data_IF_776650916464
#
_entry.id   IF_776650916464
#
_cell.length_a   1.000
_cell.length_b   1.000
_cell.length_c   1.000
_cell.angle_alpha   90.00
_cell.angle_beta   90.00
_cell.angle_gamma   90.00
#
_symmetry.space_group_name_H-M   'P 1'
#
loop_
_entity.id
_entity.type
_entity.pdbx_description
1 polymer ?
#
# COMPACT_ATOMS: atom_id res chain seq x y z
N UNK A 1 -31.16 45.17 25.30
CA UNK A 1 -31.37 44.06 26.33
C UNK A 1 -29.96 43.27 24.97
N UNK A 2 -29.09 43.22 24.87
CA UNK A 2 -28.06 42.74 24.76
C UNK A 2 -28.05 40.65 24.90
N UNK A 3 -28.81 39.96 24.32
CA UNK A 3 -28.77 38.58 24.15
C UNK A 3 -27.41 38.21 24.34
N UNK A 4 -27.24 37.75 25.74
CA UNK A 4 -25.60 37.17 26.04
C UNK A 4 -25.97 35.52 25.18
N UNK A 5 -26.04 35.53 24.05
CA UNK A 5 -25.98 33.85 23.51
C UNK A 5 -24.91 32.95 23.99
N UNK A 6 -25.05 31.70 24.66
CA UNK A 6 -24.55 30.67 25.42
C UNK A 6 -23.00 30.85 24.73
N UNK A 7 -22.02 31.16 24.83
CA UNK A 7 -20.85 30.72 24.50
C UNK A 7 -20.96 28.75 23.81
N UNK A 8 -20.58 28.57 22.74
CA UNK A 8 -20.60 27.58 22.39
C UNK A 8 -19.87 26.58 23.41
N UNK A 9 -19.31 25.47 24.20
CA UNK A 9 -18.54 25.07 25.14
C UNK A 9 -17.85 24.77 24.19
N UNK A 10 -16.49 24.32 24.09
CA UNK A 10 -15.02 24.15 23.24
C UNK A 10 -14.60 22.87 23.19
N UNK A 11 -15.27 22.44 24.37
CA UNK A 11 -15.02 20.93 25.11
C UNK A 11 -15.82 20.43 23.64
N UNK A 12 -17.01 20.59 23.63
CA UNK A 12 -17.71 19.59 22.87
C UNK A 12 -17.49 19.11 21.45
N UNK A 13 -16.72 19.98 20.91
CA UNK A 13 -16.85 19.78 19.39
C UNK A 13 -15.05 19.22 19.03
N UNK A 14 -14.06 19.03 20.09
CA UNK A 14 -12.63 18.94 19.73
C UNK A 14 -13.23 17.34 20.23
N UNK A 15 -13.59 17.25 21.68
CA UNK A 15 -13.84 15.38 22.32
C UNK A 15 -14.76 14.72 21.51
N UNK A 16 -15.34 15.13 20.13
CA UNK A 16 -16.29 14.18 19.71
C UNK A 16 -15.53 13.40 18.75
N UNK A 17 -14.56 13.97 18.16
CA UNK A 17 -13.56 13.10 16.89
C UNK A 17 -13.01 12.24 17.56
N UNK A 18 -12.98 10.96 17.58
CA UNK A 18 -11.81 10.17 17.97
C UNK A 18 -10.56 10.04 16.60
N UNK A 19 -9.72 10.42 17.57
CA UNK A 19 -8.62 10.70 16.38
C UNK A 19 -7.77 9.28 16.39
N UNK A 20 -8.20 8.31 16.90
CA UNK A 20 -7.56 6.82 16.89
C UNK A 20 -7.37 6.02 15.52
N UNK A 21 -8.86 6.51 14.95
CA UNK A 21 -8.60 5.90 13.73
C UNK A 21 -7.64 6.26 12.33
N UNK A 22 -7.36 7.48 12.90
CA UNK A 22 -5.87 8.58 12.00
C UNK A 22 -4.55 7.96 12.03
N UNK A 23 -4.63 7.68 13.17
CA UNK A 23 -3.36 6.76 13.62
C UNK A 23 -3.77 5.24 13.52
N UNK A 24 -4.66 4.57 13.17
CA UNK A 24 -4.37 3.05 13.19
C UNK A 24 -3.74 2.71 11.73
N UNK A 25 -2.86 1.84 12.04
CA UNK A 25 -2.02 1.37 10.75
C UNK A 25 -3.00 0.45 10.13
N UNK A 26 -2.97 0.38 9.10
CA UNK A 26 -4.12 -0.17 8.37
C UNK A 26 -3.59 -1.81 8.19
N UNK A 27 -4.34 -2.78 9.35
CA UNK A 27 -3.44 -3.83 9.20
C UNK A 27 -3.67 -4.70 7.94
N UNK A 28 -2.52 -4.72 7.44
CA UNK A 28 -2.12 -5.15 6.09
C UNK A 28 -2.32 -6.79 6.31
N UNK A 29 -3.27 -7.07 5.86
CA UNK A 29 -3.54 -9.21 5.86
C UNK A 29 -3.11 -8.90 4.73
N UNK A 30 -1.58 -8.79 4.92
CA UNK A 30 -0.46 -9.51 3.90
C UNK A 30 -0.65 -11.24 4.03
N UNK A 31 -1.23 -11.28 2.82
CA UNK A 31 -1.80 -12.61 2.67
C UNK A 31 -0.23 -13.38 3.11
N UNK A 32 0.02 -14.48 3.47
CA UNK A 32 0.73 -15.28 3.88
C UNK A 32 1.72 -15.74 3.30
N UNK A 33 3.17 -15.68 2.46
CA UNK A 33 3.26 -15.93 1.30
C UNK A 33 3.45 -17.68 1.41
N UNK A 34 2.89 -17.89 1.15
CA UNK A 34 3.32 -19.46 0.63
C UNK A 34 4.59 -19.53 -0.06
N UNK A 35 5.40 -19.31 0.16
CA UNK A 35 6.89 -19.61 -0.61
C UNK A 35 6.89 -21.45 -0.97
N UNK A 36 6.08 -21.16 -1.90
CA UNK A 36 6.52 -22.61 -2.95
C UNK A 36 7.64 -22.73 -2.98
N UNK A 37 8.33 -24.20 -1.90
CA UNK A 37 9.25 -24.56 -1.72
C UNK A 37 9.34 -25.86 -3.36
N UNK A 38 9.70 -25.40 -4.07
CA UNK A 38 10.63 -25.97 -5.52
C UNK A 38 11.63 -26.94 -4.97
N UNK A 39 11.38 -27.98 -4.19
CA UNK A 39 12.57 -29.18 -4.14
C UNK A 39 12.94 -29.59 -5.81
N UNK A 40 13.77 -29.24 -6.12
CA UNK A 40 14.50 -29.78 -7.27
C UNK A 40 16.26 -30.16 -6.43
N UNK A 41 15.69 -31.16 -6.25
CA UNK A 41 17.12 -32.10 -5.47
C UNK A 41 17.89 -32.60 -6.98
N UNK A 42 18.80 -31.52 -7.16
CA UNK A 42 19.56 -31.67 -7.89
C UNK A 42 20.86 -32.78 -7.15
N UNK A 43 20.54 -33.79 -7.41
CA UNK A 43 22.19 -34.98 -7.29
C UNK A 43 22.52 -35.34 -8.79
N UNK A 44 23.78 -34.05 -8.64
CA UNK A 44 25.06 -34.48 -9.95
C UNK A 44 25.48 -35.74 -9.13
N UNK A 45 25.91 -36.31 -9.89
CA UNK A 45 26.57 -37.92 -9.64
C UNK A 45 26.94 -37.95 -11.11
N UNK A 46 28.06 -37.80 -11.23
CA UNK A 46 29.20 -38.14 -12.03
C UNK A 46 28.55 -39.73 -12.96
N UNK A 47 28.49 -40.26 -13.81
CA UNK A 47 29.15 -41.04 -14.59
C UNK A 47 29.09 -40.72 -15.93
N UNK A 48 30.45 -40.94 -16.12
CA UNK A 48 31.29 -40.80 -17.84
C UNK A 48 31.07 -42.23 -18.33
N UNK A 49 30.34 -42.22 -19.56
CA UNK A 49 29.69 -43.81 -20.09
C UNK A 49 29.51 -43.20 -21.42
N UNK A 50 30.50 -42.73 -22.35
CA UNK A 50 30.56 -42.90 -23.54
C UNK A 50 30.39 -44.13 -24.03
N UNK A 51 28.96 -45.04 -24.29
CA UNK A 51 28.84 -46.23 -24.63
C UNK A 51 28.96 -45.99 -26.03
N UNK A 52 30.05 -46.08 -26.50
CA UNK A 52 30.22 -46.61 -28.11
C UNK A 52 29.30 -47.58 -28.72
N UNK A 53 28.49 -47.26 -29.17
CA UNK A 53 27.07 -47.79 -29.83
C UNK A 53 27.27 -47.97 -31.36
N UNK A 54 28.78 -48.61 -31.66
CA UNK A 54 28.45 -49.14 -33.19
C UNK A 54 27.15 -50.15 -33.41
N UNK A 55 26.50 -49.52 -34.05
CA UNK A 55 25.15 -49.93 -34.38
C UNK A 55 24.58 -49.35 -35.72
N UNK A 56 24.66 -50.42 -36.59
CA UNK A 56 23.66 -50.67 -37.89
C UNK A 56 23.36 -49.40 -37.98
N UNK A 57 23.44 -48.75 -39.80
CA UNK A 57 22.57 -48.05 -40.34
C UNK A 57 21.06 -48.59 -40.24
N UNK A 58 20.47 -49.25 -40.39
CA UNK A 58 19.72 -49.59 -40.74
C UNK A 58 18.81 -49.52 -39.64
N UNK A 59 18.91 -49.60 -37.82
CA UNK A 59 18.05 -49.22 -36.82
C UNK A 59 18.16 -47.82 -36.70
N UNK A 60 19.02 -46.87 -36.87
CA UNK A 60 18.63 -45.74 -36.30
C UNK A 60 17.58 -44.92 -36.27
N UNK A 61 17.12 -44.90 -37.64
CA UNK A 61 15.67 -43.97 -37.77
C UNK A 61 14.66 -44.25 -36.91
N UNK A 62 14.28 -44.71 -36.36
CA UNK A 62 12.86 -45.21 -34.93
C UNK A 62 13.37 -44.19 -34.15
N UNK A 63 14.30 -44.21 -33.12
CA UNK A 63 14.89 -43.51 -32.44
C UNK A 63 14.80 -42.36 -32.75
N UNK A 64 15.35 -41.78 -33.67
CA UNK A 64 15.88 -40.72 -33.63
C UNK A 64 14.38 -39.66 -33.78
N UNK A 65 13.17 -40.24 -34.21
CA UNK A 65 11.90 -39.69 -34.63
C UNK A 65 11.18 -39.96 -33.76
N UNK A 66 11.51 -40.95 -32.69
CA UNK A 66 10.71 -40.85 -31.71
C UNK A 66 11.81 -40.00 -30.42
N UNK A 67 12.89 -39.86 -30.53
CA UNK A 67 13.36 -38.97 -29.71
C UNK A 67 12.70 -37.25 -30.18
N UNK A 68 12.91 -37.31 -31.25
CA UNK A 68 12.37 -35.63 -32.15
C UNK A 68 10.70 -35.69 -31.23
N UNK A 69 9.92 -36.70 -31.80
CA UNK A 69 8.23 -36.46 -31.02
C UNK A 69 8.43 -35.82 -29.49
N UNK A 70 9.17 -36.76 -28.49
CA UNK A 70 9.06 -36.68 -26.85
C UNK A 70 9.76 -34.95 -27.19
N UNK A 71 10.63 -34.38 -27.82
CA UNK A 71 11.62 -33.13 -27.63
C UNK A 71 10.29 -32.00 -28.08
N UNK A 72 9.60 -32.50 -28.92
CA UNK A 72 8.22 -32.05 -29.57
C UNK A 72 7.51 -31.52 -28.18
N UNK A 73 6.83 -32.46 -27.89
CA UNK A 73 6.00 -32.62 -26.45
C UNK A 73 6.54 -32.25 -25.48
N UNK A 74 7.87 -32.03 -25.43
CA UNK A 74 8.36 -31.44 -24.31
C UNK A 74 8.84 -30.33 -24.30
N UNK A 75 8.92 -29.76 -25.02
CA UNK A 75 9.27 -28.20 -25.74
C UNK A 75 7.56 -27.31 -25.59
N UNK A 76 6.73 -28.18 -26.25
CA UNK A 76 5.45 -27.66 -26.33
C UNK A 76 4.95 -27.37 -25.10
N UNK A 77 4.90 -28.10 -24.01
CA UNK A 77 4.79 -28.28 -22.57
C UNK A 77 5.78 -26.82 -21.69
N UNK A 78 6.87 -27.10 -21.96
CA UNK A 78 7.47 -26.21 -21.59
C UNK A 78 7.24 -24.68 -22.05
N UNK A 79 7.03 -24.40 -23.37
CA UNK A 79 6.62 -23.49 -23.52
C UNK A 79 5.41 -22.92 -23.19
N UNK A 80 4.49 -23.57 -23.08
CA UNK A 80 3.01 -23.44 -22.22
C UNK A 80 3.22 -23.01 -21.24
N UNK A 81 4.42 -23.46 -19.95
CA UNK A 81 4.66 -23.27 -18.76
C UNK A 81 4.80 -21.85 -18.95
N UNK A 82 5.99 -21.89 -20.01
CA UNK A 82 6.68 -20.50 -19.96
C UNK A 82 5.78 -19.34 -19.90
N UNK A 83 4.92 -19.37 -20.38
CA UNK A 83 3.71 -18.46 -21.52
C UNK A 83 2.56 -18.29 -19.97
N UNK A 84 2.18 -19.75 -19.51
CA UNK A 84 1.58 -19.60 -18.20
C UNK A 84 2.25 -18.53 -17.21
N UNK A 85 3.64 -18.99 -16.67
CA UNK A 85 4.41 -17.86 -15.58
C UNK A 85 4.32 -16.74 -16.19
N UNK A 86 4.85 -16.43 -17.32
CA UNK A 86 4.49 -14.89 -17.98
C UNK A 86 3.22 -14.24 -17.32
N UNK A 87 2.43 -15.14 -17.71
CA UNK A 87 0.79 -14.54 -17.67
C UNK A 87 0.40 -14.63 -16.22
N UNK A 88 0.82 -15.37 -15.20
CA UNK A 88 0.37 -14.83 -13.65
C UNK A 88 1.52 -14.31 -13.50
N UNK A 89 2.47 -13.65 -13.83
CA UNK A 89 3.48 -12.94 -12.72
C UNK A 89 2.97 -11.28 -13.92
N UNK A 90 1.95 -11.31 -15.02
CA UNK A 90 1.83 -10.16 -15.46
C UNK A 90 0.49 -9.53 -14.83
N UNK A 91 -0.20 -10.49 -14.53
CA UNK A 91 -1.75 -10.74 -13.30
C UNK A 91 -1.62 -10.27 -12.00
N UNK A 92 -0.48 -10.79 -11.27
CA UNK A 92 0.09 -10.92 -9.99
C UNK A 92 0.81 -9.20 -9.98
N UNK A 93 1.65 -8.56 -10.40
CA UNK A 93 1.75 -7.08 -10.78
C UNK A 93 0.69 -6.24 -11.36
N UNK A 94 -0.27 -6.59 -12.08
CA UNK A 94 -1.83 -5.38 -12.23
C UNK A 94 -2.17 -5.82 -10.90
N UNK A 95 -2.54 -6.57 -10.14
CA UNK A 95 -3.26 -6.39 -9.03
C UNK A 95 -2.68 -5.89 -7.85
N UNK A 96 -1.54 -5.90 -7.85
CA UNK A 96 -0.29 -4.78 -6.90
C UNK A 96 -0.69 -3.49 -7.28
N UNK A 97 -0.59 -3.29 -8.51
CA UNK A 97 -1.01 -1.94 -8.65
C UNK A 97 -1.93 -1.15 -8.69
N UNK A 98 -2.97 -2.43 -8.62
CA UNK A 98 -4.42 -1.74 -8.24
C UNK A 98 -4.63 -1.55 -6.64
N UNK A 99 -3.86 -2.38 -5.92
CA UNK A 99 -4.07 -2.27 -4.86
C UNK A 99 -3.24 -1.34 -4.00
N UNK A 100 -2.24 -0.66 -4.52
CA UNK A 100 -1.50 0.47 -4.40
C UNK A 100 -1.76 1.99 -5.18
N UNK A 101 -3.20 1.69 -6.15
CA UNK A 101 -3.85 2.83 -6.68
C UNK A 101 -4.82 2.91 -4.92
N UNK A 102 -5.05 2.02 -4.67
CA UNK A 102 -6.33 2.03 -3.84
C UNK A 102 -5.70 2.63 -2.31
N UNK A 103 -4.94 2.06 -1.99
CA UNK A 103 -4.10 2.82 -0.66
C UNK A 103 -3.94 4.03 -0.74
N UNK A 104 -3.53 4.54 -2.11
CA UNK A 104 -3.09 5.63 -2.59
C UNK A 104 -3.93 6.71 -2.47
N UNK A 105 -4.87 6.46 -2.85
CA UNK A 105 -6.67 7.11 -3.11
C UNK A 105 -7.11 7.20 -1.47
N UNK A 106 -6.72 6.00 -0.78
CA UNK A 106 -7.18 6.46 0.66
C UNK A 106 -6.74 7.18 1.58
N UNK A 107 -5.17 7.09 1.15
CA UNK A 107 -4.14 8.19 1.87
C UNK A 107 -4.40 9.53 1.48
N UNK A 108 -4.80 9.56 0.49
CA UNK A 108 -5.06 10.87 -0.19
C UNK A 108 -6.33 11.78 0.45
N UNK A 109 -7.70 10.84 0.84
CA UNK A 109 -8.62 11.52 1.42
C UNK A 109 -8.47 11.28 2.89
N UNK A 110 -7.60 10.70 3.82
CA UNK A 110 -7.16 11.09 4.75
C UNK A 110 -6.43 11.97 5.31
N UNK A 111 -5.17 12.37 4.14
CA UNK A 111 -4.56 13.52 4.22
C UNK A 111 -5.62 14.83 3.99
N UNK A 112 -7.13 14.95 2.76
CA UNK A 112 -7.77 15.95 2.65
C UNK A 112 -8.56 16.26 4.01
N UNK A 113 -8.92 15.14 4.90
CA UNK A 113 -10.12 15.21 5.97
C UNK A 113 -8.64 15.90 7.06
N UNK A 114 -7.55 15.74 6.80
CA UNK A 114 -6.44 16.04 7.86
C UNK A 114 -5.78 17.87 7.85
N UNK A 115 -5.99 18.28 6.25
CA UNK A 115 -5.87 19.42 6.07
C UNK A 115 -7.02 20.14 6.46
N UNK A 116 -8.28 19.84 5.60
CA UNK A 116 -9.60 20.71 6.30
C UNK A 116 -9.95 20.45 7.35
N UNK A 117 -9.53 19.67 8.78
CA UNK A 117 -9.46 19.98 10.17
C UNK A 117 -8.58 21.06 10.51
N UNK A 118 -7.39 21.12 10.08
CA UNK A 118 -6.41 21.81 9.98
C UNK A 118 -6.73 23.15 9.92
N UNK A 119 -7.32 23.48 8.77
CA UNK A 119 -7.71 24.75 8.52
C UNK A 119 -8.67 25.48 9.38
N UNK A 120 -9.73 24.06 9.69
CA UNK A 120 -10.98 24.61 10.99
C UNK A 120 -10.35 25.10 12.13
N UNK A 121 -9.59 24.31 13.09
CA UNK A 121 -8.39 24.48 13.82
C UNK A 121 -7.70 26.13 13.77
N UNK A 122 -7.31 26.31 12.71
CA UNK A 122 -6.42 27.44 12.53
C UNK A 122 -7.16 28.68 12.32
N UNK A 123 -8.55 28.80 11.79
CA UNK A 123 -9.79 29.74 11.96
C UNK A 123 -10.04 29.77 13.61
N UNK A 124 -10.42 28.58 14.24
CA UNK A 124 -10.79 28.80 15.78
C UNK A 124 -9.66 29.41 16.53
N UNK A 125 -8.35 29.02 16.20
CA UNK A 125 -7.33 29.41 17.08
C UNK A 125 -7.06 30.83 16.65
N UNK A 126 -7.62 31.62 15.39
CA UNK A 126 -7.36 33.10 14.91
C UNK A 126 -8.16 33.39 15.84
N UNK A 127 -9.96 33.12 16.03
CA UNK A 127 -10.91 33.63 16.53
C UNK A 127 -10.30 34.12 18.32
N UNK A 128 -9.78 32.91 18.81
CA UNK A 128 -9.75 33.22 20.55
C UNK A 128 -8.24 33.99 20.68
N UNK A 129 -7.42 34.39 19.44
CA UNK A 129 -6.58 35.66 19.67
C UNK A 129 -7.14 35.86 19.17
N UNK A 130 -7.99 36.37 18.41
CA UNK A 130 -8.87 37.96 18.49
C UNK A 130 -9.43 38.38 19.45
N UNK A 131 -10.37 37.83 20.07
CA UNK A 131 -11.14 37.85 21.40
C UNK A 131 -10.11 38.39 22.45
N UNK A 132 -9.03 37.57 22.94
CA UNK A 132 -7.58 37.61 23.88
C UNK A 132 -7.45 39.18 23.59
N UNK A 133 -6.97 39.37 21.98
CA UNK A 133 -6.41 40.99 21.81
C UNK A 133 -7.37 41.84 22.28
N UNK A 134 -8.54 41.71 21.74
CA UNK A 134 -9.77 42.99 22.38
C UNK A 134 -9.55 42.71 24.10
N UNK A 135 -9.85 41.63 24.58
CA UNK A 135 -9.60 42.05 25.94
C UNK A 135 -8.83 42.69 26.72
N UNK A 136 -7.67 42.18 26.03
CA UNK A 136 -6.25 43.09 26.38
C UNK A 136 -6.38 44.58 26.20
N UNK A 137 -6.88 44.80 24.99
CA UNK A 137 -6.96 46.80 24.81
C UNK A 137 -8.24 47.15 25.93
N UNK A 138 -9.28 46.31 26.17
CA UNK A 138 -9.94 46.76 27.09
C UNK A 138 -9.30 47.04 28.19
N UNK A 139 -9.06 45.85 29.24
CA UNK A 139 -8.47 46.21 30.41
C UNK A 139 -6.92 47.26 30.42
N UNK A 140 -6.27 47.86 29.02
CA UNK A 140 -5.49 48.51 28.82
C UNK A 140 -6.23 49.70 29.39
N UNK A 141 -7.22 50.05 28.26
CA UNK A 141 -8.10 51.44 28.26
C UNK A 141 -8.50 51.71 29.16
N UNK A 142 -9.37 50.97 30.32
CA UNK A 142 -9.48 50.74 32.00
C UNK A 142 -8.56 50.94 32.57
N UNK A 143 -7.30 50.40 32.91
CA UNK A 143 -6.42 51.29 33.45
C UNK A 143 -5.63 52.72 32.90
N UNK A 144 -5.51 52.86 31.49
CA UNK A 144 -5.47 54.31 31.39
C UNK A 144 -6.43 55.25 32.05
N UNK A 145 -7.71 54.93 32.05
CA UNK A 145 -8.78 55.70 32.60
C UNK A 145 -8.60 55.64 33.81
N UNK A 146 -7.99 55.05 34.49
CA UNK A 146 -7.73 54.95 36.31
C UNK A 146 -6.39 55.81 36.51
N UNK A 147 -5.96 55.96 35.64
CA UNK A 147 -4.26 56.65 35.89
C UNK A 147 -4.42 58.22 35.63
N UNK A 148 -5.13 58.93 34.75
CA UNK A 148 -5.31 59.92 34.68
C UNK A 148 -6.74 60.65 35.03
N UNK A 149 -6.99 59.95 36.22
CA UNK A 149 -8.12 60.68 37.22
C UNK A 149 -7.60 60.77 38.70
#
# INVERSE_FOLDING_TARGET
MLDNDPIPDIETNIMKWDWSELFSPGQSTGSARSSGTGSDEAKQSLTGGSTSSLKDPNQRVPTIDERKRRRMISNRASARRSRMRKRNHLENLTNEVKQLQIQNQELNNRLKSLSDHNHCLRIDNNRVRFECSILQQEVLDMRQLLVFR
#
